data_IF_480677510329
#
_entry.id   IF_480677510329
#
_cell.length_a   1.000
_cell.length_b   1.000
_cell.length_c   1.000
_cell.angle_alpha   90.00
_cell.angle_beta   90.00
_cell.angle_gamma   90.00
#
_symmetry.space_group_name_H-M   'P 1'
#
loop_
_entity.id
_entity.type
_entity.pdbx_description
1 polymer ?
#
# COMPACT_ATOMS: atom_id res chain seq x y z
N UNK A 1 -7.22 21.20 -31.35
CA UNK A 1 -7.38 22.16 -30.58
C UNK A 1 -8.11 21.53 -29.51
N UNK A 2 -7.29 21.88 -28.45
CA UNK A 2 -7.88 21.39 -26.69
C UNK A 2 -8.10 20.33 -26.43
N UNK A 3 -7.24 19.51 -25.53
CA UNK A 3 -7.62 18.72 -24.42
C UNK A 3 -7.32 19.23 -23.17
N UNK A 4 -7.17 20.39 -23.18
CA UNK A 4 -7.53 20.99 -21.98
C UNK A 4 -8.57 20.81 -20.84
N UNK A 5 -8.62 20.22 -19.76
CA UNK A 5 -9.97 20.56 -19.10
C UNK A 5 -11.11 19.41 -19.18
N UNK A 6 -11.10 17.53 -18.92
CA UNK A 6 -12.00 17.10 -18.34
C UNK A 6 -11.88 16.16 -17.44
N UNK A 7 -11.69 17.06 -16.02
CA UNK A 7 -11.88 16.74 -14.86
C UNK A 7 -12.61 16.74 -14.34
N UNK A 8 -13.89 16.20 -14.34
CA UNK A 8 -15.31 16.50 -13.36
C UNK A 8 -15.50 16.67 -12.20
N UNK A 9 -15.46 18.05 -11.89
CA UNK A 9 -15.51 18.70 -10.85
C UNK A 9 -16.32 18.16 -9.96
N UNK A 10 -16.06 17.50 -8.41
CA UNK A 10 -17.18 16.74 -7.87
C UNK A 10 -17.31 17.63 -6.31
N UNK A 11 -18.53 17.53 -6.28
CA UNK A 11 -18.57 18.92 -5.03
C UNK A 11 -18.55 17.76 -4.25
N UNK A 12 -17.31 17.38 -3.23
CA UNK A 12 -17.48 16.75 -1.89
C UNK A 12 -18.14 17.05 -0.61
N UNK A 13 -19.17 16.46 -0.12
CA UNK A 13 -19.55 17.05 1.15
C UNK A 13 -18.53 16.23 2.14
N UNK A 14 -17.93 16.98 2.98
CA UNK A 14 -16.67 16.66 4.03
C UNK A 14 -16.76 16.79 5.29
N UNK A 15 -17.27 16.37 6.83
CA UNK A 15 -17.09 17.11 8.04
C UNK A 15 -15.92 17.91 7.97
N UNK A 16 -15.90 19.23 8.78
CA UNK A 16 -14.93 20.69 8.99
C UNK A 16 -13.41 19.74 9.36
N UNK A 17 -13.54 19.06 10.26
CA UNK A 17 -12.57 18.58 10.86
C UNK A 17 -11.69 17.71 9.52
N UNK A 18 -11.81 16.81 8.92
CA UNK A 18 -11.78 16.30 7.49
C UNK A 18 -10.84 17.18 6.78
N UNK A 19 -11.86 18.52 6.01
CA UNK A 19 -11.52 19.13 5.53
C UNK A 19 -10.12 20.09 6.02
N UNK A 20 -10.17 20.05 7.41
CA UNK A 20 -8.38 20.73 7.99
C UNK A 20 -7.88 19.90 7.84
N UNK A 21 -8.24 18.34 8.09
CA UNK A 21 -7.07 17.84 8.09
C UNK A 21 -6.29 17.53 6.45
N UNK A 22 -6.87 17.37 5.85
CA UNK A 22 -6.62 17.27 3.89
C UNK A 22 -5.85 18.88 4.03
N UNK A 23 -6.24 19.72 4.43
CA UNK A 23 -5.84 21.59 4.34
C UNK A 23 -4.38 21.65 4.70
N UNK A 24 -4.09 20.91 5.91
CA UNK A 24 -2.71 21.07 6.85
C UNK A 24 -1.77 19.89 5.58
N UNK A 25 -2.07 18.82 5.53
CA UNK A 25 -1.63 17.45 4.56
C UNK A 25 -1.24 18.39 3.65
N UNK A 26 -2.11 18.39 2.56
CA UNK A 26 -1.98 20.03 1.34
C UNK A 26 -0.49 20.67 1.33
N UNK A 27 -0.63 21.47 2.26
CA UNK A 27 0.32 22.38 2.68
C UNK A 27 1.56 21.64 3.23
N UNK A 28 2.13 20.95 4.36
CA UNK A 28 2.97 19.71 3.99
C UNK A 28 3.54 19.55 2.74
N UNK A 29 2.93 18.99 2.14
CA UNK A 29 3.06 18.52 0.60
C UNK A 29 3.32 19.03 -0.41
N UNK A 30 3.26 20.57 0.04
CA UNK A 30 3.45 21.44 -0.92
C UNK A 30 2.29 21.41 -2.52
N UNK A 31 1.17 20.60 -2.00
CA UNK A 31 0.35 20.75 -3.42
C UNK A 31 -1.11 21.42 -3.08
N UNK A 32 -2.12 21.35 -3.56
CA UNK A 32 -3.38 21.78 -3.58
C UNK A 32 -3.70 20.61 -3.22
N UNK A 33 -5.13 21.70 -2.31
CA UNK A 33 -6.05 20.70 -1.15
C UNK A 33 -6.70 19.51 -2.48
N UNK A 34 -7.26 19.83 -3.73
CA UNK A 34 -7.37 19.03 -4.54
C UNK A 34 -6.55 17.67 -5.29
N UNK A 35 -5.28 18.27 -4.98
CA UNK A 35 -4.08 17.54 -5.45
C UNK A 35 -3.94 16.39 -4.38
N UNK A 36 -3.98 16.78 -3.49
CA UNK A 36 -4.24 15.64 -1.87
C UNK A 36 -5.04 14.97 -1.78
N UNK A 37 -6.43 15.40 -2.46
CA UNK A 37 -7.80 14.42 -2.22
C UNK A 37 -7.21 13.77 -3.74
N UNK A 38 -6.87 13.95 -4.60
CA UNK A 38 -6.73 12.78 -6.01
C UNK A 38 -5.63 12.16 -5.40
N UNK A 39 -4.40 12.57 -5.06
CA UNK A 39 -3.37 11.58 -4.46
C UNK A 39 -4.26 10.43 -3.93
N UNK A 40 -4.60 10.69 -2.79
CA UNK A 40 -4.93 9.71 -1.73
C UNK A 40 -6.41 8.84 -2.13
N UNK A 41 -6.81 9.05 -2.99
CA UNK A 41 -7.79 8.44 -3.43
C UNK A 41 -7.11 7.07 -4.60
N UNK A 42 -5.85 8.04 -5.90
CA UNK A 42 -5.66 7.00 -6.27
C UNK A 42 -4.67 6.30 -5.25
N UNK A 43 -3.76 6.37 -4.19
CA UNK A 43 -3.10 5.39 -3.07
C UNK A 43 -4.10 4.80 -2.71
N UNK A 44 -5.78 4.51 -2.28
CA UNK A 44 -6.52 4.00 -1.74
C UNK A 44 -7.24 3.04 -2.90
N UNK A 45 -6.82 3.35 -4.14
CA UNK A 45 -6.97 2.07 -5.38
C UNK A 45 -5.67 1.16 -5.96
N UNK A 46 -4.65 2.09 -5.21
CA UNK A 46 -3.43 1.31 -5.60
C UNK A 46 -3.23 0.16 -4.41
N UNK A 47 -3.53 -1.02 -4.45
CA UNK A 47 -3.80 -2.27 -4.14
C UNK A 47 -1.77 -2.66 -3.52
N UNK A 48 -1.66 -2.34 -2.01
CA UNK A 48 -0.56 -2.67 -2.01
C UNK A 48 -0.53 -4.09 -2.17
N UNK A 49 -0.29 -4.14 -3.30
CA UNK A 49 -0.24 -5.79 -3.78
C UNK A 49 1.07 -6.14 -3.46
N UNK A 50 1.37 -6.70 -2.52
CA UNK A 50 2.38 -7.61 -2.68
C UNK A 50 2.81 -8.71 -3.45
N UNK A 51 2.18 -8.93 -4.44
CA UNK A 51 1.98 -9.62 -5.80
C UNK A 51 3.09 -8.87 -6.37
N UNK A 52 4.72 -7.96 -6.15
CA UNK A 52 5.46 -7.90 -6.48
C UNK A 52 6.45 -8.10 -5.73
N UNK A 53 6.46 -9.20 -5.04
CA UNK A 53 7.33 -9.88 -4.07
C UNK A 53 8.53 -10.50 -4.65
N UNK A 54 8.39 -10.76 -6.25
CA UNK A 54 9.29 -10.80 -7.00
C UNK A 54 10.57 -9.85 -7.72
N UNK A 55 10.21 -8.34 -7.15
CA UNK A 55 10.78 -7.58 -7.40
C UNK A 55 11.41 -7.15 -6.26
N UNK A 56 11.45 -7.69 -5.13
CA UNK A 56 12.38 -7.42 -4.02
C UNK A 56 13.46 -8.42 -3.73
N UNK A 57 14.64 -7.74 -3.59
CA UNK A 57 15.89 -8.85 -3.02
C UNK A 57 15.36 -9.69 -2.13
N UNK A 58 16.19 -10.94 -2.00
CA UNK A 58 15.75 -12.03 -1.23
C UNK A 58 16.19 -11.72 0.17
N UNK A 59 17.60 -10.79 -0.08
CA UNK A 59 17.87 -10.47 1.26
C UNK A 59 17.17 -9.80 2.35
N UNK A 60 16.35 -8.74 1.29
CA UNK A 60 15.53 -7.59 2.27
C UNK A 60 14.37 -8.90 2.93
N UNK A 61 13.57 -9.06 2.40
CA UNK A 61 12.65 -10.37 2.24
C UNK A 61 13.54 -10.68 3.73
N UNK A 62 13.95 -11.60 3.74
CA UNK A 62 14.48 -12.76 4.70
C UNK A 62 15.35 -12.18 6.39
N UNK A 63 16.04 -11.01 5.73
CA UNK A 63 16.29 -9.77 7.06
C UNK A 63 14.43 -9.22 7.81
N UNK A 64 13.86 -8.96 6.87
CA UNK A 64 12.10 -8.66 7.93
C UNK A 64 11.52 -10.39 8.54
N UNK A 65 11.87 -11.01 7.60
CA UNK A 65 11.74 -12.08 8.16
C UNK A 65 12.77 -12.95 9.51
N UNK A 66 13.49 -12.93 9.68
CA UNK A 66 14.45 -13.01 10.84
C UNK A 66 13.94 -12.01 11.91
N UNK A 67 13.49 -10.58 11.75
CA UNK A 67 13.79 -9.69 12.29
C UNK A 67 12.36 -10.03 13.14
N UNK A 68 11.20 -10.32 12.52
CA UNK A 68 9.87 -10.74 13.08
C UNK A 68 10.13 -12.04 13.85
N UNK A 69 10.40 -13.15 13.71
CA UNK A 69 10.63 -13.95 14.07
C UNK A 69 11.77 -13.89 15.15
N UNK A 70 12.84 -13.21 15.64
CA UNK A 70 13.74 -13.26 16.83
C UNK A 70 12.39 -11.91 17.95
N UNK A 71 11.60 -11.31 17.28
CA UNK A 71 11.05 -10.25 18.06
C UNK A 71 9.85 -11.07 18.34
N UNK A 72 9.23 -12.51 18.36
CA UNK A 72 8.19 -13.18 18.57
C UNK A 72 9.22 -14.59 19.44
N UNK A 73 10.42 -14.24 19.63
CA UNK A 73 10.94 -15.84 20.02
C UNK A 73 10.90 -16.87 19.29
N UNK A 74 10.21 -17.07 17.84
CA UNK A 74 9.93 -18.18 16.89
C UNK A 74 11.08 -18.81 15.88
N UNK A 75 10.99 -19.92 15.84
CA UNK A 75 12.06 -20.72 14.79
C UNK A 75 11.23 -21.07 13.66
N UNK A 76 11.65 -21.48 12.99
CA UNK A 76 11.15 -22.01 11.72
C UNK A 76 11.47 -23.52 11.95
N UNK A 77 10.51 -24.54 11.96
CA UNK A 77 10.67 -25.61 11.48
C UNK A 77 10.48 -26.37 10.24
N UNK A 78 11.68 -27.40 9.86
CA UNK A 78 11.08 -28.37 8.47
C UNK A 78 9.85 -28.28 8.02
N UNK A 79 8.82 -28.68 9.00
CA UNK A 79 7.72 -28.88 8.89
C UNK A 79 6.85 -27.62 8.50
N UNK A 80 7.38 -26.74 9.29
CA UNK A 80 6.49 -25.55 8.84
C UNK A 80 7.36 -24.42 7.54
N UNK A 81 8.41 -24.76 7.23
CA UNK A 81 8.56 -24.41 5.53
C UNK A 81 8.08 -25.44 4.65
N UNK A 82 7.76 -26.63 4.95
CA UNK A 82 6.84 -27.29 4.58
C UNK A 82 5.83 -26.82 3.93
N UNK A 83 5.14 -26.60 4.84
CA UNK A 83 3.61 -25.74 5.08
C UNK A 83 3.43 -24.81 4.19
N UNK A 84 4.19 -24.05 4.08
CA UNK A 84 4.52 -22.45 3.46
C UNK A 84 4.64 -22.98 2.10
N UNK A 85 5.41 -23.67 1.34
CA UNK A 85 5.54 -24.32 0.36
C UNK A 85 4.36 -24.92 -0.45
N UNK A 86 3.91 -25.60 0.48
CA UNK A 86 2.03 -26.29 0.20
C UNK A 86 1.13 -24.97 0.11
N UNK A 87 0.81 -23.87 0.69
CA UNK A 87 0.38 -23.17 0.46
C UNK A 87 0.71 -22.07 -0.51
N UNK A 88 1.61 -21.66 -0.95
CA UNK A 88 2.08 -20.98 -1.87
C UNK A 88 1.67 -22.19 -3.35
N UNK A 89 1.85 -23.71 -3.46
CA UNK A 89 1.21 -23.99 -4.57
C UNK A 89 -0.24 -23.65 -4.85
N UNK A 90 -0.96 -23.64 -3.45
CA UNK A 90 -2.56 -23.31 -3.29
C UNK A 90 -3.01 -22.41 -3.98
N UNK A 91 -2.08 -21.48 -4.06
CA UNK A 91 -2.85 -19.59 -4.29
C UNK A 91 -2.55 -19.25 -6.11
N UNK A 92 -1.30 -20.40 -6.31
CA UNK A 92 -1.35 -19.90 -8.15
C UNK A 92 -1.92 -21.49 -8.55
N UNK A 93 -2.83 -21.87 -8.10
CA UNK A 93 -4.16 -22.78 -8.94
C UNK A 93 -5.44 -22.03 -8.71
N UNK A 94 -5.29 -20.95 -8.09
CA UNK A 94 -7.04 -20.38 -8.10
C UNK A 94 -6.96 -18.71 -8.87
#
# INVERSE_FOLDING_TARGET
MSSGHLNAQYNLRLPDDLKQKIAHSSKELNRSMNADIVARLEESFEQKSFNKLDEVPLEELLAVVMKKLGRNSLSLTREEIARAKEFSKKREKT
#
